data_IF_368555977902
#
_entry.id   IF_368555977902
#
_cell.length_a   1.000
_cell.length_b   1.000
_cell.length_c   1.000
_cell.angle_alpha   90.00
_cell.angle_beta   90.00
_cell.angle_gamma   90.00
#
_symmetry.space_group_name_H-M   'P 1'
#
loop_
_entity.id
_entity.type
_entity.pdbx_description
1 polymer ?
#
# COMPACT_ATOMS: atom_id res chain seq x y z
N UNK A 1 -12.14 26.84 -6.77
CA UNK A 1 -12.04 25.85 -7.67
C UNK A 1 -11.90 24.02 -6.97
N UNK A 2 -12.73 23.68 -7.16
CA UNK A 2 -13.26 22.25 -6.78
C UNK A 2 -12.35 21.54 -7.63
N UNK A 3 -10.84 21.04 -7.22
CA UNK A 3 -10.49 19.56 -7.63
C UNK A 3 -11.36 18.71 -7.45
N UNK A 4 -11.38 18.30 -8.54
CA UNK A 4 -12.29 16.98 -8.99
C UNK A 4 -11.71 15.72 -8.30
N UNK A 5 -12.13 15.37 -7.18
CA UNK A 5 -11.64 14.41 -6.02
C UNK A 5 -11.15 13.35 -7.53
N UNK A 6 -10.45 13.39 -7.84
CA UNK A 6 -10.43 12.04 -8.68
C UNK A 6 -9.95 10.73 -7.97
N UNK A 7 -11.54 9.95 -7.57
CA UNK A 7 -11.60 8.58 -6.87
C UNK A 7 -10.32 7.61 -7.42
N UNK A 8 -9.22 6.98 -6.46
CA UNK A 8 -8.48 6.27 -6.73
C UNK A 8 -9.28 5.12 -7.20
N UNK A 9 -8.46 4.35 -8.32
CA UNK A 9 -8.98 2.69 -8.80
C UNK A 9 -9.35 1.73 -7.45
N UNK A 10 -10.25 1.39 -7.56
CA UNK A 10 -10.77 -0.23 -7.23
C UNK A 10 -9.56 -1.12 -7.46
N UNK A 11 -9.12 -1.98 -6.82
CA UNK A 11 -8.10 -3.00 -6.86
C UNK A 11 -8.54 -4.30 -5.83
N UNK A 12 -7.98 -5.42 -6.42
CA UNK A 12 -8.10 -6.53 -5.08
C UNK A 12 -6.88 -6.42 -4.64
N UNK A 13 -7.06 -6.25 -3.11
CA UNK A 13 -5.66 -6.34 -1.88
C UNK A 13 -6.07 -7.36 -0.53
N UNK A 14 -7.39 -7.18 -0.59
CA UNK A 14 -7.25 -7.67 0.62
C UNK A 14 -7.36 -9.61 0.76
N UNK A 15 -7.24 -10.20 -0.45
CA UNK A 15 -7.28 -11.36 -0.57
C UNK A 15 -8.11 -11.99 -1.49
N UNK A 16 -9.38 -11.02 -2.07
CA UNK A 16 -10.73 -11.45 -2.84
C UNK A 16 -9.68 -11.09 -4.46
N UNK A 17 -9.72 -11.49 -5.44
CA UNK A 17 -9.66 -11.89 -6.59
C UNK A 17 -10.62 -10.38 -7.32
N UNK A 18 -11.52 -10.02 -6.84
CA UNK A 18 -12.38 -8.82 -7.16
C UNK A 18 -11.99 -7.76 -6.46
N UNK A 19 -11.98 -6.07 -7.13
CA UNK A 19 -11.68 -5.09 -6.38
C UNK A 19 -12.45 -5.02 -4.89
N UNK A 20 -11.42 -5.21 -4.01
CA UNK A 20 -12.06 -4.95 -2.55
C UNK A 20 -11.48 -4.07 -1.48
N UNK A 21 -10.73 -3.03 -2.51
CA UNK A 21 -9.84 -2.11 -1.90
C UNK A 21 -10.24 -0.79 -2.40
N UNK A 22 -11.01 -0.28 -1.48
CA UNK A 22 -10.98 1.61 -1.55
C UNK A 22 -10.52 2.30 -1.00
N UNK A 23 -10.10 3.64 -1.72
CA UNK A 23 -9.12 4.72 -1.29
C UNK A 23 -10.65 5.66 -0.94
N UNK A 24 -10.36 5.86 1.21
CA UNK A 24 -11.10 6.90 1.58
C UNK A 24 -10.19 7.24 2.43
N UNK A 25 -9.74 9.45 2.16
CA UNK A 25 -8.99 10.07 2.63
C UNK A 25 -7.29 9.74 2.65
N UNK A 26 -7.16 9.16 1.65
CA UNK A 26 -5.49 8.43 1.56
C UNK A 26 -5.68 7.36 1.98
N UNK A 27 -6.20 6.40 2.54
CA UNK A 27 -6.02 5.02 2.92
C UNK A 27 -7.06 3.88 2.70
N UNK A 28 -6.56 2.80 2.07
CA UNK A 28 -7.53 1.76 1.55
C UNK A 28 -8.46 1.27 3.16
N UNK A 29 -9.84 0.78 2.53
CA UNK A 29 -10.61 -0.13 3.36
C UNK A 29 -11.08 -1.27 2.40
N UNK A 30 -11.34 -2.05 3.26
CA UNK A 30 -11.39 -3.41 2.47
C UNK A 30 -13.27 -3.27 2.55
N UNK A 31 -13.63 -3.17 1.33
CA UNK A 31 -15.03 -3.43 0.92
C UNK A 31 -16.16 -4.61 1.65
N UNK A 32 -15.43 -5.48 1.89
CA UNK A 32 -15.61 -7.09 2.76
C UNK A 32 -15.90 -6.69 3.85
N UNK A 33 -15.41 -5.88 4.68
CA UNK A 33 -15.26 -5.18 5.81
C UNK A 33 -16.47 -4.14 6.21
N UNK A 34 -17.27 -4.66 6.22
CA UNK A 34 -18.69 -3.54 6.31
C UNK A 34 -19.50 -3.94 7.62
N UNK A 35 -20.18 -3.53 8.29
CA UNK A 35 -21.68 -3.43 9.07
C UNK A 35 -22.77 -4.08 7.73
N UNK A 36 -24.13 -4.21 7.95
CA UNK A 36 -25.13 -4.58 7.61
C UNK A 36 -25.97 -3.98 7.16
N UNK A 37 -25.45 -2.51 7.05
CA UNK A 37 -26.14 -0.92 6.17
C UNK A 37 -25.11 -0.38 5.41
N UNK A 38 -23.66 -1.01 5.10
CA UNK A 38 -22.97 -1.08 4.28
C UNK A 38 -21.80 0.50 4.25
N UNK A 39 -21.68 0.54 5.94
CA UNK A 39 -20.78 1.15 6.39
C UNK A 39 -19.38 0.37 6.22
N UNK A 40 -18.04 1.26 6.43
CA UNK A 40 -17.23 0.60 6.16
C UNK A 40 -16.13 0.61 7.35
N UNK A 41 -15.74 -0.04 8.19
CA UNK A 41 -15.20 -0.17 9.37
C UNK A 41 -13.66 0.82 9.34
N UNK A 42 -13.54 1.88 9.92
CA UNK A 42 -12.52 2.31 10.51
C UNK A 42 -11.12 1.58 11.09
N UNK A 43 -10.23 1.32 9.84
CA UNK A 43 -9.07 0.60 10.75
C UNK A 43 -8.10 1.01 11.55
N UNK A 44 -7.88 0.69 12.48
CA UNK A 44 -7.06 0.91 13.81
C UNK A 44 -5.67 1.13 12.92
N UNK A 45 -4.76 0.67 12.32
CA UNK A 45 -3.82 0.57 11.47
C UNK A 45 -4.20 0.61 9.43
N UNK A 46 -4.56 1.94 9.33
CA UNK A 46 -5.33 2.08 8.37
C UNK A 46 -3.96 2.13 6.73
N UNK A 47 -4.05 0.63 6.25
CA UNK A 47 -3.08 0.93 5.12
C UNK A 47 -3.35 2.25 4.08
N UNK A 48 -2.12 3.09 3.80
CA UNK A 48 -1.93 4.10 2.94
C UNK A 48 -2.11 3.63 1.59
N UNK A 49 -3.17 4.62 0.81
CA UNK A 49 -3.72 4.44 -1.00
C UNK A 49 -2.27 4.32 -1.33
N UNK A 50 -1.75 2.96 -2.18
CA UNK A 50 -0.73 3.09 -3.20
C UNK A 50 -0.74 4.05 -4.20
N UNK A 51 -2.36 5.07 -4.32
CA UNK A 51 -2.20 5.79 -6.11
C UNK A 51 -1.97 7.27 -5.04
N UNK A 52 -2.80 7.73 -3.61
CA UNK A 52 -2.11 9.33 -3.54
C UNK A 52 -1.86 9.20 -2.57
N UNK A 53 -1.16 8.51 -1.91
CA UNK A 53 -0.76 7.98 -0.43
C UNK A 53 0.58 7.02 -0.81
N UNK A 54 1.55 7.70 -1.80
CA UNK A 54 2.11 6.20 -2.01
C UNK A 54 3.43 6.62 -1.09
N UNK A 55 3.99 7.44 -0.66
CA UNK A 55 5.13 7.66 -0.06
C UNK A 55 5.40 6.78 1.47
N UNK A 56 3.93 7.13 2.26
CA UNK A 56 3.57 6.49 3.39
C UNK A 56 2.97 4.99 2.97
N UNK A 57 2.56 4.54 1.91
CA UNK A 57 2.17 3.19 1.62
C UNK A 57 3.91 2.14 1.67
N UNK A 58 4.65 3.25 0.99
CA UNK A 58 6.04 2.21 0.62
C UNK A 58 6.96 2.03 2.49
N UNK A 59 6.36 3.08 3.21
CA UNK A 59 6.91 3.47 4.44
C UNK A 59 6.62 2.11 5.62
N UNK A 60 5.01 1.88 5.21
CA UNK A 60 4.57 1.24 5.92
C UNK A 60 4.63 -0.25 5.95
N UNK A 61 5.46 -0.19 4.37
CA UNK A 61 5.81 -1.74 4.08
C UNK A 61 4.37 -2.66 3.99
N UNK A 62 3.77 -3.05 3.44
CA UNK A 62 2.51 -3.27 3.56
C UNK A 62 3.21 -5.16 3.43
N UNK A 63 3.90 -5.66 2.35
CA UNK A 63 3.98 -6.33 2.46
C UNK A 63 5.83 -7.03 2.27
N UNK A 64 6.05 -6.62 3.82
CA UNK A 64 7.22 -7.07 4.77
C UNK A 64 8.53 -6.86 3.46
N UNK A 65 8.69 -5.97 2.25
CA UNK A 65 9.85 -6.09 1.33
C UNK A 65 11.02 -6.15 2.06
N UNK A 66 11.17 -5.15 3.09
CA UNK A 66 12.14 -4.99 4.01
C UNK A 66 13.14 -6.21 4.09
N UNK A 67 12.16 -6.55 4.94
CA UNK A 67 12.79 -8.55 5.63
C UNK A 67 12.50 -9.23 3.97
N UNK A 68 12.57 -9.08 3.34
CA UNK A 68 12.85 -9.78 1.65
C UNK A 68 13.79 -9.56 1.56
N UNK A 69 14.35 -8.38 1.11
CA UNK A 69 15.70 -7.09 0.71
C UNK A 69 16.72 -7.36 1.47
N UNK A 70 16.29 -7.49 2.83
CA UNK A 70 17.55 -7.12 3.70
C UNK A 70 18.50 -8.66 3.46
N UNK A 71 20.03 -8.35 3.12
CA UNK A 71 21.00 -9.20 2.78
C UNK A 71 22.01 -8.60 4.38
N UNK A 72 22.01 -10.16 5.26
CA UNK A 72 24.06 -9.97 6.05
C UNK A 72 24.64 -9.79 5.27
N UNK A 73 25.52 -9.14 5.32
CA UNK A 73 26.80 -8.85 4.55
C UNK A 73 27.83 -8.34 5.90
N UNK A 74 27.53 -8.52 6.92
CA UNK A 74 28.08 -8.54 8.30
C UNK A 74 28.27 -7.23 8.38
N UNK A 75 27.50 -6.17 8.22
CA UNK A 75 27.83 -4.66 8.42
C UNK A 75 26.54 -4.23 9.66
N UNK A 76 25.96 -4.76 10.14
CA UNK A 76 25.29 -4.84 11.13
C UNK A 76 23.42 -4.42 10.55
N UNK A 77 22.71 -4.60 11.33
CA UNK A 77 21.26 -5.08 11.54
C UNK A 77 20.64 -3.49 10.38
N UNK A 78 20.84 -2.45 11.21
CA UNK A 78 20.86 -1.04 11.11
C UNK A 78 21.28 -0.79 9.54
N UNK A 79 22.63 -0.91 9.32
CA UNK A 79 23.37 -1.13 7.48
C UNK A 79 22.73 -1.60 7.03
N UNK A 80 22.36 -3.07 7.15
CA UNK A 80 21.71 -3.63 6.52
C UNK A 80 20.32 -3.37 5.86
N UNK A 81 19.28 -3.08 6.70
CA UNK A 81 18.50 -2.08 6.55
C UNK A 81 18.12 -1.21 5.56
N UNK A 82 19.63 -0.21 5.89
CA UNK A 82 19.67 1.76 5.40
C UNK A 82 19.53 0.76 3.74
N UNK A 83 20.41 -0.43 3.03
CA UNK A 83 20.88 -1.16 1.97
C UNK A 83 19.78 -1.15 1.43
N UNK A 84 18.91 -2.05 2.04
CA UNK A 84 17.54 -2.65 1.41
C UNK A 84 16.65 -1.53 1.05
N UNK A 85 16.64 -0.15 2.00
CA UNK A 85 15.29 0.83 1.47
C UNK A 85 15.20 1.25 -0.11
N UNK A 86 16.56 1.38 -0.61
CA UNK A 86 16.51 1.61 -2.17
C UNK A 86 15.95 0.67 -2.90
N UNK A 87 15.86 -0.70 -2.48
CA UNK A 87 15.61 -1.72 -3.23
C UNK A 87 14.13 -2.03 -2.84
N UNK A 88 13.68 -1.52 -1.92
CA UNK A 88 12.22 -1.63 -0.72
C UNK A 88 11.59 -0.31 -1.89
N UNK A 89 11.77 0.66 -2.11
CA UNK A 89 11.88 1.91 -2.93
C UNK A 89 11.14 1.36 -4.78
N UNK A 90 12.02 1.16 -4.92
CA UNK A 90 12.57 0.53 -6.21
C UNK A 90 11.25 -0.47 -6.44
N UNK A 91 11.17 -1.32 -5.70
CA UNK A 91 10.16 -2.58 -5.81
C UNK A 91 8.54 -1.96 -5.63
N UNK A 92 8.41 -1.34 -4.80
CA UNK A 92 7.06 -0.65 -4.66
C UNK A 92 6.77 0.04 -5.87
N UNK A 93 7.48 1.04 -6.13
CA UNK A 93 7.36 2.15 -7.42
C UNK A 93 6.68 1.09 -8.84
N UNK A 94 7.58 0.34 -9.09
CA UNK A 94 7.07 -1.04 -9.82
C UNK A 94 6.22 -1.50 -9.93
N UNK A 95 5.58 -2.06 -8.24
CA UNK A 95 4.21 -2.81 -8.12
C UNK A 95 3.22 -1.11 -8.85
N UNK A 96 3.42 -0.66 -8.25
CA UNK A 96 2.47 0.09 -8.21
C UNK A 96 1.90 1.12 -9.58
N UNK A 97 2.99 0.79 -10.52
CA UNK A 97 2.68 1.59 -12.18
C UNK A 97 2.31 0.59 -12.82
N UNK A 98 2.77 -1.08 -12.59
CA UNK A 98 1.92 -2.06 -12.89
C UNK A 98 0.45 -2.20 -12.72
N UNK A 99 -0.20 -1.81 -11.03
CA UNK A 99 -1.09 -1.32 -10.61
C UNK A 99 -2.14 -0.17 -11.41
N UNK A 100 -1.48 0.70 -11.55
CA UNK A 100 -2.00 1.92 -12.55
C UNK A 100 -2.38 1.62 -14.16
N UNK A 101 -1.37 0.51 -14.56
CA UNK A 101 -1.42 0.36 -15.94
C UNK A 101 -2.55 -0.81 -15.92
N UNK A 102 -3.30 -1.27 -14.50
CA UNK A 102 -4.12 -2.23 -14.90
C UNK A 102 -5.37 -2.06 -14.01
N UNK A 103 -5.30 -0.90 -13.41
CA UNK A 103 -6.77 -0.50 -12.91
C UNK A 103 -6.46 1.05 -13.05
#
# INVERSE_FOLDING_TARGET
MSKQNKQCPEFPYFGATYPDARCINGYLYDMDDCDNDGNLYERDNGIPCPFCNTEEFIKYDPFSKVDEFIENDGTGFDSCVAKAIPKVQDWYLGWIEKMKERY
#
